data_IF_849175501260
#
_entry.id   IF_849175501260
#
_cell.length_a   1.000
_cell.length_b   1.000
_cell.length_c   1.000
_cell.angle_alpha   90.00
_cell.angle_beta   90.00
_cell.angle_gamma   90.00
#
_symmetry.space_group_name_H-M   'P 1'
#
loop_
_entity.id
_entity.type
_entity.pdbx_description
1 polymer ?
#
# COMPACT_ATOMS: atom_id res chain seq x y z
N UNK A 1 -50.55 19.66 49.45
CA UNK A 1 -49.75 19.54 48.40
C UNK A 1 -48.55 19.98 48.38
N UNK A 2 -47.51 18.79 48.08
CA UNK A 2 -46.07 19.18 48.09
C UNK A 2 -45.83 18.59 46.93
N UNK A 3 -45.54 19.44 45.84
CA UNK A 3 -44.72 18.97 44.72
C UNK A 3 -43.67 18.60 44.58
N UNK A 4 -43.18 17.59 44.82
CA UNK A 4 -41.72 16.66 44.75
C UNK A 4 -41.55 17.24 43.41
N UNK A 5 -40.03 17.60 43.43
CA UNK A 5 -39.49 18.11 42.08
C UNK A 5 -38.54 16.81 41.65
N UNK A 6 -39.03 15.72 40.63
CA UNK A 6 -38.08 15.05 39.95
C UNK A 6 -37.04 15.99 39.84
N UNK A 7 -35.58 15.51 40.33
CA UNK A 7 -34.17 15.73 39.72
C UNK A 7 -34.08 14.88 38.94
N UNK A 8 -34.80 15.43 36.82
CA UNK A 8 -33.63 14.43 36.13
C UNK A 8 -32.33 14.70 36.31
N UNK A 9 -31.59 13.64 36.82
CA UNK A 9 -30.32 13.98 36.70
C UNK A 9 -29.84 13.65 34.96
N UNK A 10 -29.65 14.19 34.03
CA UNK A 10 -29.43 14.34 32.93
C UNK A 10 -27.78 14.27 33.11
N UNK A 11 -27.62 12.83 33.47
CA UNK A 11 -25.68 13.28 33.15
C UNK A 11 -25.63 13.28 31.95
N UNK A 12 -25.15 14.47 31.95
CA UNK A 12 -24.08 15.29 30.66
C UNK A 12 -23.02 14.44 30.26
N UNK A 13 -23.17 13.41 29.78
CA UNK A 13 -22.24 12.33 28.86
C UNK A 13 -22.16 13.65 27.45
N UNK A 14 -21.04 14.26 27.29
CA UNK A 14 -20.94 14.53 26.10
C UNK A 14 -20.50 14.13 25.00
N UNK A 15 -20.67 14.86 23.93
CA UNK A 15 -21.02 13.63 22.69
C UNK A 15 -19.90 12.87 22.32
N UNK A 16 -18.79 13.01 23.10
CA UNK A 16 -17.78 11.57 23.22
C UNK A 16 -17.38 10.91 24.28
N UNK A 17 -18.65 11.15 25.05
CA UNK A 17 -18.54 9.92 26.89
C UNK A 17 -18.19 8.52 26.46
N UNK A 18 -18.71 7.78 25.39
CA UNK A 18 -18.43 6.69 24.85
C UNK A 18 -17.54 6.22 24.07
N UNK A 19 -16.61 7.12 23.62
CA UNK A 19 -15.17 6.46 23.36
C UNK A 19 -14.20 6.35 23.69
N UNK A 20 -13.55 5.24 23.41
CA UNK A 20 -12.25 4.34 24.33
C UNK A 20 -11.43 4.73 23.66
N UNK A 21 -10.10 4.93 24.76
CA UNK A 21 -8.54 4.91 24.19
C UNK A 21 -8.16 4.24 22.95
N UNK A 22 -8.37 4.49 22.38
CA UNK A 22 -7.45 3.46 21.29
C UNK A 22 -6.31 2.81 21.48
N UNK A 23 -5.74 1.24 21.94
CA UNK A 23 -4.65 0.55 21.82
C UNK A 23 -3.29 1.97 21.11
N UNK A 24 -2.55 1.94 21.82
CA UNK A 24 -1.06 2.01 21.24
C UNK A 24 -0.81 1.46 19.84
N UNK A 25 -0.33 2.02 19.30
CA UNK A 25 0.54 1.41 17.88
C UNK A 25 2.23 0.95 18.71
N UNK A 26 2.23 0.04 18.17
CA UNK A 26 3.45 -0.92 18.77
C UNK A 26 4.47 0.07 18.14
N UNK A 27 4.69 0.46 17.01
CA UNK A 27 5.65 1.17 16.38
C UNK A 27 6.07 2.22 17.09
N UNK A 28 5.09 3.07 17.18
CA UNK A 28 4.90 4.64 17.53
C UNK A 28 5.17 4.41 19.23
N UNK A 29 4.93 3.37 19.57
CA UNK A 29 5.40 2.91 21.42
C UNK A 29 6.83 2.71 21.56
N UNK A 30 7.64 2.13 20.32
CA UNK A 30 8.68 1.71 21.19
C UNK A 30 9.40 3.66 20.12
N UNK A 31 9.13 3.92 19.66
CA UNK A 31 9.79 5.69 19.51
C UNK A 31 9.78 6.65 20.31
N UNK A 32 8.45 6.61 21.07
CA UNK A 32 8.38 7.27 22.00
C UNK A 32 9.02 7.17 23.45
N UNK A 33 8.95 5.69 23.42
CA UNK A 33 10.19 5.18 24.74
C UNK A 33 11.71 5.94 24.02
N UNK A 34 12.47 5.44 22.62
CA UNK A 34 13.22 5.79 22.69
C UNK A 34 13.39 7.47 23.05
N UNK A 35 12.72 8.32 22.35
CA UNK A 35 13.12 9.72 22.63
C UNK A 35 12.92 9.82 24.06
N UNK A 36 12.21 9.42 24.74
CA UNK A 36 12.55 9.52 26.78
C UNK A 36 13.33 9.06 27.08
N UNK A 37 14.37 8.27 26.72
CA UNK A 37 15.58 7.58 27.12
C UNK A 37 16.77 8.50 26.70
N UNK A 38 17.32 8.71 28.46
CA UNK A 38 18.17 10.09 28.48
C UNK A 38 19.66 9.23 27.19
N UNK A 39 19.78 8.20 27.48
CA UNK A 39 21.40 7.41 27.18
C UNK A 39 21.66 7.86 25.67
N UNK A 40 23.30 8.51 25.52
CA UNK A 40 23.66 9.21 24.50
C UNK A 40 24.10 7.99 23.51
N UNK A 41 23.93 6.52 23.81
CA UNK A 41 24.03 5.54 23.13
C UNK A 41 22.97 4.83 22.71
N UNK A 42 21.85 5.17 22.63
CA UNK A 42 20.79 5.16 22.66
C UNK A 42 20.13 4.42 20.91
N UNK A 43 19.79 3.78 20.88
CA UNK A 43 19.75 3.44 18.85
C UNK A 43 18.01 2.42 18.83
N UNK A 44 17.50 3.29 17.49
CA UNK A 44 16.12 3.46 17.80
C UNK A 44 16.09 2.71 15.91
N UNK A 45 15.83 0.71 16.67
CA UNK A 45 15.97 -0.13 15.23
C UNK A 45 14.49 -0.31 14.58
N UNK A 46 13.68 0.34 15.42
CA UNK A 46 11.90 0.50 15.15
C UNK A 46 11.65 1.60 13.81
N UNK A 47 12.55 2.80 13.48
CA UNK A 47 11.92 3.23 12.99
C UNK A 47 11.86 3.16 11.23
N UNK A 48 10.79 2.98 10.26
CA UNK A 48 10.22 2.59 9.08
C UNK A 48 11.07 3.87 8.26
N UNK A 49 12.03 4.23 8.85
CA UNK A 49 12.41 5.74 7.49
C UNK A 49 13.91 5.39 7.74
N UNK A 50 14.06 5.80 6.59
CA UNK A 50 15.83 5.67 6.05
C UNK A 50 16.51 7.21 6.96
N UNK A 51 17.76 6.61 7.21
CA UNK A 51 18.67 7.57 8.09
C UNK A 51 20.14 7.59 7.96
N UNK A 52 21.33 8.37 7.59
CA UNK A 52 22.28 7.86 7.29
C UNK A 52 23.36 7.85 8.38
N UNK A 53 24.42 8.06 7.96
CA UNK A 53 25.54 6.74 9.16
C UNK A 53 25.99 7.91 10.36
N UNK A 54 24.98 8.94 10.42
CA UNK A 54 24.79 9.60 11.51
C UNK A 54 23.25 9.63 11.93
N UNK A 55 22.77 8.44 11.78
CA UNK A 55 21.30 8.37 12.39
C UNK A 55 20.54 9.89 12.28
N UNK A 56 20.70 10.79 11.07
CA UNK A 56 19.40 11.98 10.48
C UNK A 56 18.82 11.19 9.58
N UNK A 57 17.52 12.05 9.51
CA UNK A 57 16.53 12.44 8.54
C UNK A 57 17.53 13.08 7.27
N UNK A 58 17.40 11.87 6.08
CA UNK A 58 18.07 12.12 4.44
C UNK A 58 16.92 12.45 3.97
N UNK A 59 17.43 14.09 2.98
CA UNK A 59 16.56 15.02 1.86
C UNK A 59 17.51 14.54 0.84
N UNK A 60 17.34 13.42 -0.48
CA UNK A 60 18.05 13.66 -1.41
C UNK A 60 18.53 14.83 -2.05
N UNK A 61 19.67 15.08 -2.57
CA UNK A 61 19.94 15.26 -3.68
C UNK A 61 19.40 15.89 -4.79
N UNK A 62 18.75 14.99 -5.17
CA UNK A 62 17.70 15.04 -6.77
C UNK A 62 16.33 15.78 -6.28
N UNK A 63 15.70 15.31 -4.59
CA UNK A 63 14.54 16.36 -3.98
C UNK A 63 14.86 17.35 -3.87
N UNK A 64 16.00 17.79 -3.67
CA UNK A 64 16.13 19.47 -3.15
C UNK A 64 16.51 19.96 -4.67
N UNK A 65 17.22 19.91 -5.67
CA UNK A 65 17.50 20.16 -7.29
C UNK A 65 15.89 20.30 -7.46
N UNK A 66 15.19 19.31 -7.64
CA UNK A 66 13.62 19.24 -8.15
C UNK A 66 12.84 20.84 -7.04
N UNK A 67 12.63 20.99 -5.65
CA UNK A 67 12.50 21.75 -5.01
C UNK A 67 12.67 23.06 -5.69
N UNK A 68 14.28 23.34 -6.10
CA UNK A 68 14.73 24.94 -6.68
C UNK A 68 13.78 25.24 -8.06
N UNK A 69 13.47 24.08 -8.52
CA UNK A 69 12.97 23.92 -9.76
C UNK A 69 11.59 25.06 -9.59
N UNK A 70 10.88 24.04 -9.00
CA UNK A 70 9.25 24.14 -8.64
C UNK A 70 9.28 25.54 -7.83
N UNK A 71 9.91 25.39 -6.74
CA UNK A 71 9.80 27.07 -5.96
C UNK A 71 9.52 27.80 -6.64
N UNK A 72 8.06 28.63 -5.70
CA UNK A 72 7.89 29.97 -7.07
C UNK A 72 6.96 29.97 -8.22
N UNK A 73 7.39 28.72 -9.20
CA UNK A 73 7.12 29.07 -10.50
C UNK A 73 6.16 27.97 -10.86
N UNK A 74 5.31 27.39 -9.73
CA UNK A 74 3.68 26.85 -10.32
C UNK A 74 2.63 27.84 -8.91
N UNK A 75 1.42 27.43 -9.97
CA UNK A 75 0.53 28.51 -9.15
C UNK A 75 0.07 27.16 -7.94
N UNK A 76 -0.45 27.40 -7.10
CA UNK A 76 -0.96 27.21 -5.83
C UNK A 76 -2.52 26.34 -6.11
N UNK A 77 -3.15 26.26 -7.30
CA UNK A 77 -4.71 26.08 -7.18
C UNK A 77 -4.59 24.55 -7.09
N UNK A 78 -6.12 24.31 -7.21
CA UNK A 78 -6.65 22.97 -6.77
C UNK A 78 -6.29 21.99 -7.85
N UNK A 79 -5.55 21.07 -8.06
CA UNK A 79 -5.38 20.08 -8.76
C UNK A 79 -6.64 19.58 -9.17
N UNK A 80 -6.75 18.62 -10.27
CA UNK A 80 -7.93 17.62 -10.63
C UNK A 80 -8.49 16.40 -9.56
N UNK A 81 -9.69 15.98 -9.27
CA UNK A 81 -9.92 14.55 -8.55
C UNK A 81 -8.55 13.71 -8.55
N UNK A 82 -8.27 13.38 -9.82
CA UNK A 82 -7.13 12.14 -10.07
C UNK A 82 -6.08 12.81 -10.10
N UNK A 83 -5.88 14.01 -9.27
CA UNK A 83 -4.26 14.57 -9.23
C UNK A 83 -3.48 14.87 -10.28
N UNK A 84 -2.18 14.79 -10.32
CA UNK A 84 -1.77 15.82 -11.72
C UNK A 84 -1.34 14.47 -12.66
N UNK A 85 -1.73 14.56 -13.67
CA UNK A 85 -1.93 13.64 -14.80
C UNK A 85 -0.59 13.18 -15.49
N UNK A 86 0.43 14.34 -15.55
CA UNK A 86 1.70 13.52 -15.59
C UNK A 86 2.77 12.95 -14.44
N UNK A 87 2.40 13.27 -13.38
CA UNK A 87 2.83 12.29 -12.31
C UNK A 87 2.08 10.72 -12.43
N UNK A 88 0.57 10.65 -12.67
CA UNK A 88 -0.06 9.26 -12.45
C UNK A 88 0.64 8.28 -13.98
N UNK A 89 0.90 9.51 -15.04
CA UNK A 89 1.88 8.93 -16.01
C UNK A 89 2.75 8.16 -16.14
N UNK A 90 3.65 8.77 -15.39
CA UNK A 90 5.19 8.56 -14.75
C UNK A 90 5.44 7.66 -13.63
N UNK A 91 3.83 7.78 -12.87
CA UNK A 91 4.22 6.68 -11.83
C UNK A 91 4.04 4.88 -12.42
N UNK A 92 3.28 5.03 -13.27
CA UNK A 92 2.33 3.76 -14.26
C UNK A 92 3.55 3.30 -14.77
N UNK A 93 4.72 4.29 -15.85
CA UNK A 93 5.59 4.10 -16.58
C UNK A 93 6.53 3.29 -15.71
N UNK A 94 7.04 4.28 -14.45
CA UNK A 94 7.98 3.17 -12.98
C UNK A 94 7.78 2.02 -12.89
N UNK A 95 6.22 1.86 -12.29
CA UNK A 95 6.04 0.50 -12.20
C UNK A 95 6.24 -0.71 -13.19
N UNK A 96 5.41 -0.30 -14.55
CA UNK A 96 4.90 -1.39 -14.96
C UNK A 96 5.51 -1.53 -15.94
N UNK A 97 6.78 -0.46 -16.17
CA UNK A 97 7.98 -0.90 -17.26
C UNK A 97 7.16 0.55 -19.00
N UNK A 98 8.15 1.18 -19.64
CA UNK A 98 8.20 2.17 -20.27
C UNK A 98 7.29 1.27 -21.50
N UNK A 99 7.39 0.35 -22.02
CA UNK A 99 6.95 -0.85 -23.16
C UNK A 99 5.51 -1.48 -22.71
N UNK A 100 5.20 -1.42 -21.37
CA UNK A 100 4.12 -2.08 -21.16
C UNK A 100 2.62 -2.32 -21.99
N UNK A 101 2.54 -2.84 -22.64
CA UNK A 101 1.50 -3.11 -23.61
C UNK A 101 0.23 -2.57 -23.09
N UNK A 102 -0.25 -2.81 -21.76
CA UNK A 102 -1.11 -1.78 -21.07
C UNK A 102 -1.52 -0.09 -20.95
N UNK A 103 -0.26 0.05 -20.97
CA UNK A 103 -0.24 1.44 -21.64
C UNK A 103 -0.62 2.21 -22.64
N UNK A 104 0.24 1.22 -23.69
CA UNK A 104 0.11 1.11 -25.08
C UNK A 104 -1.51 1.57 -25.86
N UNK A 105 -2.43 0.29 -24.78
CA UNK A 105 -3.39 0.27 -25.22
C UNK A 105 -4.58 0.83 -24.56
N UNK A 106 -3.97 2.07 -23.48
CA UNK A 106 -4.67 2.99 -22.77
C UNK A 106 -5.44 2.25 -21.50
N UNK A 107 -5.01 0.91 -20.90
CA UNK A 107 -6.03 -0.29 -20.32
C UNK A 107 -5.54 0.57 -18.90
N UNK A 108 -4.93 1.25 -18.62
CA UNK A 108 -4.72 2.09 -17.06
C UNK A 108 -5.21 2.72 -16.34
N UNK A 109 -6.06 2.40 -15.47
CA UNK A 109 -6.68 3.40 -14.72
C UNK A 109 -6.18 4.21 -14.00
N UNK A 110 -5.40 5.36 -13.68
CA UNK A 110 -4.88 6.08 -12.02
C UNK A 110 -5.10 7.05 -11.78
N UNK A 111 -4.98 6.89 -10.38
CA UNK A 111 -4.94 8.19 -9.64
C UNK A 111 -3.74 8.40 -8.52
N UNK A 112 -3.59 9.75 -8.73
CA UNK A 112 -2.71 10.00 -7.21
C UNK A 112 -3.38 10.21 -5.85
N UNK A 113 -2.35 9.42 -5.01
CA UNK A 113 -3.15 9.23 -3.96
C UNK A 113 -2.15 9.57 -2.78
N UNK A 114 -2.72 9.48 -1.04
CA UNK A 114 -1.93 10.13 -0.36
C UNK A 114 -1.12 8.71 -0.17
N UNK A 115 0.09 9.27 -0.53
CA UNK A 115 1.17 7.62 -0.58
C UNK A 115 -0.02 6.29 -0.50
N UNK A 116 1.49 5.25 -0.27
CA UNK A 116 0.90 3.72 -0.70
C UNK A 116 -0.37 3.38 0.50
N UNK A 117 -0.52 3.98 1.76
CA UNK A 117 -1.71 4.36 2.45
C UNK A 117 -2.92 4.58 2.13
N UNK A 118 -3.13 5.64 1.34
CA UNK A 118 -4.18 6.23 0.65
C UNK A 118 -4.55 5.06 -0.93
N UNK A 119 -3.46 4.91 -1.54
CA UNK A 119 -3.90 3.76 -2.82
C UNK A 119 -4.47 2.91 -2.06
N UNK A 120 -4.25 2.11 -0.67
CA UNK A 120 -4.53 1.09 -0.40
C UNK A 120 -5.85 1.06 -0.06
N UNK A 121 -6.10 2.13 0.91
CA UNK A 121 -7.71 2.56 1.12
C UNK A 121 -8.70 3.17 0.16
N UNK A 122 -8.12 3.63 -1.13
CA UNK A 122 -8.80 3.55 -2.48
C UNK A 122 -9.63 2.73 -2.72
N UNK A 123 -8.26 1.70 -3.20
CA UNK A 123 -8.22 0.13 -3.13
C UNK A 123 -9.71 -0.85 -2.62
N UNK A 124 -9.18 -0.51 -1.44
CA UNK A 124 -10.02 -1.12 -0.43
C UNK A 124 -11.50 -0.83 -0.48
N UNK A 125 -11.72 0.86 -0.57
CA UNK A 125 -13.06 0.87 -0.93
C UNK A 125 -13.47 0.31 -2.14
N UNK A 126 -13.12 0.63 -3.17
CA UNK A 126 -13.31 0.44 -4.50
C UNK A 126 -14.02 -1.04 -4.74
N UNK A 127 -13.02 -2.37 -3.90
CA UNK A 127 -13.19 -3.66 -3.72
C UNK A 127 -15.17 -4.05 -3.20
N UNK A 128 -14.81 -3.03 -1.90
CA UNK A 128 -16.14 -2.94 -1.38
C UNK A 128 -17.16 -2.40 -1.98
N UNK A 129 -17.33 -1.24 -2.96
CA UNK A 129 -18.60 -1.20 -3.78
C UNK A 129 -18.38 -2.04 -5.07
N UNK A 130 -17.73 -2.24 -6.36
CA UNK A 130 -17.24 -3.04 -6.99
C UNK A 130 -17.00 -4.78 -7.56
N UNK A 131 -16.78 -5.28 -5.95
CA UNK A 131 -16.35 -6.59 -5.87
C UNK A 131 -16.88 -6.79 -4.86
N UNK A 132 -18.10 -6.81 -4.61
CA UNK A 132 -18.80 -7.51 -3.62
C UNK A 132 -18.81 -8.96 -3.31
N UNK A 133 -18.69 -9.28 -1.98
CA UNK A 133 -18.33 -10.98 -2.01
C UNK A 133 -16.66 -11.42 -1.80
N UNK A 134 -16.04 -10.79 -2.73
CA UNK A 134 -14.54 -11.17 -2.79
C UNK A 134 -13.54 -10.33 -1.67
N UNK A 135 -13.18 -11.55 -1.29
CA UNK A 135 -12.11 -11.31 0.14
C UNK A 135 -10.79 -11.31 -0.69
N UNK A 136 -10.00 -10.43 0.65
CA UNK A 136 -8.85 -10.21 0.02
C UNK A 136 -7.86 -11.56 1.52
N UNK A 137 -6.79 -12.12 0.07
CA UNK A 137 -6.05 -12.65 1.37
C UNK A 137 -4.93 -11.97 1.56
N UNK A 138 -4.12 -11.99 2.59
CA UNK A 138 -2.96 -11.34 3.11
C UNK A 138 -2.15 -12.15 3.70
N UNK A 139 -0.84 -11.40 3.12
CA UNK A 139 0.09 -12.73 3.86
C UNK A 139 0.38 -12.81 5.35
N UNK A 140 1.14 -13.98 5.49
CA UNK A 140 1.23 -13.82 7.31
C UNK A 140 2.61 -14.07 7.37
N UNK A 141 3.13 -13.10 8.35
CA UNK A 141 2.73 -11.40 8.48
C UNK A 141 3.04 -10.39 7.78
N UNK A 142 2.08 -9.46 7.55
CA UNK A 142 2.27 -8.45 7.06
C UNK A 142 2.26 -7.13 7.56
N UNK A 143 2.59 -5.96 6.60
CA UNK A 143 2.90 -4.40 7.19
C UNK A 143 1.20 -4.53 7.83
N UNK A 144 1.14 -4.60 9.02
CA UNK A 144 0.37 -4.14 9.99
C UNK A 144 -1.29 -3.56 9.97
N UNK A 145 -0.94 -2.32 9.16
CA UNK A 145 -2.04 -1.76 8.72
C UNK A 145 -2.89 -1.76 7.86
N UNK A 146 -2.36 -2.86 6.72
CA UNK A 146 -3.35 -3.63 5.87
C UNK A 146 -4.67 -4.35 6.39
N UNK A 147 -4.25 -4.53 7.28
CA UNK A 147 -5.78 -5.42 8.24
C UNK A 147 -6.74 -3.77 8.84
N UNK A 148 -6.25 -2.55 9.33
CA UNK A 148 -7.02 -2.00 9.64
C UNK A 148 -7.90 -1.28 8.28
N UNK A 149 -7.06 -1.10 7.01
CA UNK A 149 -7.44 -0.21 5.84
C UNK A 149 -8.54 -1.37 5.27
N UNK A 150 -8.35 -2.60 5.25
CA UNK A 150 -9.19 -3.59 4.21
C UNK A 150 -10.61 -3.72 5.31
N UNK A 151 -10.41 -3.66 7.03
CA UNK A 151 -11.40 -3.86 7.86
C UNK A 151 -12.48 -2.54 7.45
N UNK A 152 -11.46 -1.62 7.91
CA UNK A 152 -12.94 -0.54 8.33
C UNK A 152 -12.96 -0.07 6.49
N UNK A 153 -12.92 -0.36 5.37
CA UNK A 153 -13.17 -0.53 4.19
C UNK A 153 -14.29 -1.77 4.13
N UNK A 154 -14.50 -2.42 5.76
CA UNK A 154 -15.69 -3.56 5.50
C UNK A 154 -15.39 -4.06 4.34
N UNK A 155 -14.21 -5.29 4.04
CA UNK A 155 -13.98 -6.61 3.40
C UNK A 155 -13.70 -7.30 3.96
N UNK A 156 -14.35 -8.60 3.51
CA UNK A 156 -13.70 -9.72 4.25
C UNK A 156 -11.89 -9.82 4.18
N UNK A 157 -11.48 -10.58 5.44
CA UNK A 157 -10.35 -10.89 5.35
C UNK A 157 -10.02 -11.82 5.38
N UNK A 158 -9.01 -12.74 4.49
CA UNK A 158 -8.50 -14.04 4.93
C UNK A 158 -6.79 -13.84 4.98
N UNK A 159 -5.98 -15.24 4.84
CA UNK A 159 -4.73 -14.75 5.21
C UNK A 159 -3.85 -16.50 4.71
N UNK A 160 -2.79 -16.11 4.32
CA UNK A 160 -2.01 -16.76 3.65
C UNK A 160 -0.71 -17.26 3.75
N UNK A 161 -0.14 -18.48 4.02
CA UNK A 161 1.30 -18.55 4.70
C UNK A 161 2.20 -17.40 3.70
N UNK A 162 3.41 -17.17 4.47
CA UNK A 162 4.59 -16.40 3.76
C UNK A 162 5.67 -16.28 4.14
N UNK A 163 5.67 -16.35 5.41
CA UNK A 163 6.97 -16.34 6.23
C UNK A 163 7.36 -17.55 7.24
N UNK A 164 8.29 -18.34 6.92
CA UNK A 164 8.58 -19.92 7.52
C UNK A 164 9.56 -19.31 8.69
N UNK A 165 9.38 -19.69 10.29
CA UNK A 165 10.11 -18.84 11.11
C UNK A 165 11.54 -20.03 11.33
N UNK A 166 11.24 -21.30 10.95
CA UNK A 166 12.29 -22.14 11.00
C UNK A 166 13.92 -21.78 10.01
N UNK A 167 13.43 -21.54 8.72
CA UNK A 167 14.66 -21.38 7.65
C UNK A 167 14.64 -19.61 7.51
N UNK A 168 13.97 -18.78 8.52
CA UNK A 168 13.84 -17.14 7.99
C UNK A 168 13.27 -16.81 6.75
N UNK A 169 12.98 -18.10 5.77
CA UNK A 169 12.88 -17.86 4.52
C UNK A 169 11.59 -17.79 4.18
N UNK A 170 11.10 -17.92 2.25
CA UNK A 170 9.53 -17.91 2.41
C UNK A 170 9.05 -19.22 2.56
N UNK A 171 8.04 -19.46 3.14
CA UNK A 171 7.09 -20.73 3.40
C UNK A 171 5.96 -21.26 2.23
N UNK A 172 7.39 -21.05 0.51
CA UNK A 172 6.49 -21.25 -0.59
C UNK A 172 5.42 -22.42 -0.98
N UNK A 173 5.76 -23.27 -0.37
CA UNK A 173 4.84 -24.46 -0.27
C UNK A 173 3.99 -23.98 0.50
N UNK A 174 3.86 -23.62 1.45
CA UNK A 174 2.37 -22.98 2.44
C UNK A 174 1.87 -22.38 1.84
N UNK A 175 2.41 -21.45 0.76
CA UNK A 175 1.98 -19.77 -0.04
C UNK A 175 0.84 -20.30 -0.88
N UNK A 176 1.92 -21.64 -1.88
CA UNK A 176 0.89 -22.29 -3.24
C UNK A 176 -0.12 -22.49 -2.60
N UNK A 177 -0.31 -23.79 -1.36
CA UNK A 177 -1.35 -24.76 -0.65
C UNK A 177 -2.68 -23.76 -0.37
N UNK A 178 -2.13 -22.40 0.01
CA UNK A 178 -2.93 -21.43 0.68
C UNK A 178 -4.08 -20.61 -0.63
N UNK A 179 -3.15 -20.65 -1.43
CA UNK A 179 -3.65 -19.91 -2.71
C UNK A 179 -4.36 -20.61 -3.79
N UNK A 180 -3.92 -22.20 -3.91
CA UNK A 180 -4.80 -22.98 -4.98
C UNK A 180 -6.12 -23.33 -4.08
N UNK A 181 -6.08 -23.62 -2.74
CA UNK A 181 -7.30 -23.35 -1.86
C UNK A 181 -8.25 -22.00 -1.63
N UNK A 182 -7.13 -20.89 -2.37
CA UNK A 182 -8.62 -19.88 -1.87
C UNK A 182 -9.72 -19.65 -3.04
N UNK A 183 -10.13 -18.98 -2.75
CA UNK A 183 -11.69 -19.15 -3.82
C UNK A 183 -11.57 -17.77 -4.99
N UNK A 184 -11.85 -18.54 -6.01
CA UNK A 184 -11.97 -17.84 -6.98
C UNK A 184 -12.73 -16.57 -7.37
N UNK A 185 -12.30 -15.42 -8.09
CA UNK A 185 -12.38 -14.23 -8.16
C UNK A 185 -12.16 -13.26 -6.86
N UNK A 186 -11.24 -13.78 -5.87
CA UNK A 186 -10.49 -13.11 -4.52
C UNK A 186 -9.58 -12.44 -4.98
N UNK A 187 -9.02 -11.42 -4.39
CA UNK A 187 -7.99 -10.68 -4.70
C UNK A 187 -6.85 -10.99 -3.44
N UNK A 188 -5.39 -11.13 -4.17
CA UNK A 188 -4.12 -11.69 -3.19
C UNK A 188 -3.53 -10.26 -3.37
N UNK A 189 -3.07 -9.85 -2.25
CA UNK A 189 -2.34 -8.60 -1.82
C UNK A 189 -1.21 -9.41 -1.31
N UNK A 190 -0.25 -9.04 -2.78
CA UNK A 190 1.27 -9.10 -2.95
C UNK A 190 1.96 -8.06 -2.39
N UNK A 191 3.05 -7.86 -1.63
CA UNK A 191 4.34 -6.76 -2.04
C UNK A 191 5.25 -7.30 -2.83
N UNK A 192 5.31 -5.95 -3.52
CA UNK A 192 6.42 -6.11 -4.90
C UNK A 192 7.60 -6.60 -4.78
N UNK A 193 8.53 -6.23 -3.69
CA UNK A 193 9.51 -6.12 -3.33
C UNK A 193 9.64 -5.89 -1.74
N UNK A 194 10.92 -6.20 -1.45
CA UNK A 194 11.23 -5.91 0.05
C UNK A 194 10.12 -6.27 1.08
N UNK A 195 9.46 -7.09 1.28
CA UNK A 195 8.17 -7.44 2.42
C UNK A 195 7.90 -6.91 3.60
N UNK A 196 7.41 -6.52 3.66
CA UNK A 196 7.36 -5.82 5.30
C UNK A 196 6.29 -6.50 6.31
N UNK A 197 6.82 -7.37 7.14
CA UNK A 197 8.06 -6.72 7.95
C UNK A 197 9.26 -7.67 8.04
N UNK A 198 9.15 -8.55 6.76
CA UNK A 198 10.43 -9.96 7.08
C UNK A 198 11.81 -9.59 6.37
N UNK A 199 11.38 -8.52 5.10
CA UNK A 199 12.54 -8.71 4.08
C UNK A 199 12.55 -10.17 3.10
N UNK A 200 11.93 -10.74 3.05
CA UNK A 200 11.88 -11.99 2.41
C UNK A 200 10.87 -11.88 1.36
N UNK A 201 11.42 -12.17 0.42
CA UNK A 201 10.62 -11.35 -1.15
C UNK A 201 10.86 -13.05 -2.12
N UNK A 202 9.96 -13.25 -2.95
CA UNK A 202 10.24 -14.75 -3.76
C UNK A 202 10.72 -14.53 -4.67
N UNK A 203 11.86 -15.63 -5.42
CA UNK A 203 12.68 -15.54 -6.31
C UNK A 203 11.97 -15.34 -7.53
N UNK A 204 12.65 -14.75 -9.13
CA UNK A 204 11.93 -14.80 -10.28
C UNK A 204 11.01 -16.10 -10.55
N UNK A 205 11.70 -17.10 -10.57
CA UNK A 205 10.71 -18.09 -10.75
C UNK A 205 9.66 -18.68 -9.90
N UNK A 206 9.53 -18.41 -8.41
CA UNK A 206 8.36 -18.37 -7.46
C UNK A 206 7.52 -17.96 -8.45
N UNK A 207 7.95 -16.50 -8.32
CA UNK A 207 7.11 -15.12 -9.18
C UNK A 207 6.41 -15.70 -10.12
N UNK A 208 6.58 -16.36 -11.17
CA UNK A 208 6.29 -16.89 -12.65
C UNK A 208 5.49 -17.96 -12.10
N UNK A 209 5.64 -19.25 -10.99
CA UNK A 209 4.53 -20.13 -10.69
C UNK A 209 3.29 -19.27 -10.12
N UNK A 210 3.68 -18.33 -9.19
CA UNK A 210 2.52 -17.69 -8.27
C UNK A 210 1.72 -17.07 -9.74
N UNK A 211 2.31 -16.34 -10.62
CA UNK A 211 1.66 -15.93 -11.42
C UNK A 211 0.24 -16.65 -12.46
N UNK A 212 0.59 -17.78 -13.02
CA UNK A 212 0.37 -18.88 -13.00
C UNK A 212 -0.61 -19.87 -12.44
N UNK A 213 -0.23 -19.79 -11.02
CA UNK A 213 -1.67 -20.45 -10.18
C UNK A 213 -2.50 -19.29 -9.69
N UNK A 214 -2.65 -18.56 -10.01
CA UNK A 214 -2.82 -16.85 -9.98
C UNK A 214 -4.45 -17.16 -10.95
N UNK A 215 -3.41 -16.82 -11.98
CA UNK A 215 -4.56 -17.13 -13.46
C UNK A 215 -5.41 -17.97 -13.42
N UNK A 216 -5.17 -19.58 -13.15
CA UNK A 216 -5.57 -20.60 -13.11
C UNK A 216 -6.81 -20.57 -12.36
N UNK A 217 -6.95 -19.85 -11.15
CA UNK A 217 -7.58 -19.69 -10.06
C UNK A 217 -8.40 -18.45 -10.18
N UNK A 218 -8.35 -17.72 -11.37
CA UNK A 218 -8.98 -16.30 -11.60
C UNK A 218 -8.61 -15.16 -10.18
N UNK A 219 -7.50 -15.26 -9.65
CA UNK A 219 -7.05 -14.21 -8.49
C UNK A 219 -6.99 -13.11 -9.17
N UNK A 220 -7.58 -12.39 -8.36
CA UNK A 220 -6.56 -10.68 -8.57
C UNK A 220 -5.50 -10.25 -8.16
N UNK A 221 -4.36 -10.32 -8.69
CA UNK A 221 -3.19 -9.32 -7.81
C UNK A 221 -3.41 -8.09 -7.62
N UNK A 222 -3.27 -7.59 -6.14
CA UNK A 222 -2.84 -6.66 -6.12
C UNK A 222 -1.66 -5.63 -5.43
N UNK A 223 -0.80 -5.38 -5.50
CA UNK A 223 0.61 -5.21 -5.71
C UNK A 223 0.87 -3.99 -4.82
N UNK A 224 0.95 -3.95 -3.49
CA UNK A 224 1.47 -2.99 -2.65
C UNK A 224 3.36 -2.70 -2.63
N UNK A 225 3.73 -1.74 -3.54
CA UNK A 225 4.73 -1.49 -3.94
C UNK A 225 5.64 -0.03 -3.23
N UNK A 226 5.93 -0.28 -2.07
CA UNK A 226 6.34 1.05 -1.46
C UNK A 226 8.05 1.30 -1.62
N UNK A 227 8.91 -0.03 -2.14
CA UNK A 227 9.99 0.29 -1.64
C UNK A 227 11.00 0.01 -3.13
N UNK A 228 10.21 0.14 -4.20
CA UNK A 228 10.73 0.17 -5.98
C UNK A 228 12.11 1.01 -5.76
N UNK A 229 13.33 0.67 -6.29
CA UNK A 229 14.80 0.67 -6.07
C UNK A 229 15.20 0.69 -5.04
N UNK A 230 14.27 0.90 -4.15
CA UNK A 230 15.15 0.63 -2.55
C UNK A 230 15.38 -0.28 -2.00
N UNK A 231 14.84 -1.83 -2.38
CA UNK A 231 15.67 -2.93 -2.33
C UNK A 231 16.73 -3.49 -2.58
N UNK A 232 16.72 -3.35 -4.38
CA UNK A 232 18.30 -3.52 -4.87
C UNK A 232 19.13 -2.62 -5.32
N UNK A 233 18.73 -1.29 -5.36
CA UNK A 233 19.05 -0.71 -5.79
C UNK A 233 18.92 -0.17 -7.10
N UNK A 234 17.79 -1.07 -7.98
CA UNK A 234 17.70 -1.47 -8.90
C UNK A 234 15.89 -1.31 -9.40
N UNK A 235 15.66 -0.20 -10.13
CA UNK A 235 13.70 -0.09 -9.80
C UNK A 235 13.25 -0.99 -10.75
N UNK A 236 14.67 -1.71 -12.02
CA UNK A 236 13.82 -2.09 -13.16
C UNK A 236 13.46 -3.96 -11.86
N UNK A 237 14.85 -4.73 -11.26
CA UNK A 237 14.61 -5.47 -10.90
C UNK A 237 13.19 -5.31 -9.84
N UNK A 238 13.20 -4.44 -8.90
CA UNK A 238 12.50 -4.49 -7.64
C UNK A 238 10.71 -3.97 -8.53
N UNK A 239 10.98 -3.71 -9.42
CA UNK A 239 9.68 -4.09 -10.46
C UNK A 239 9.09 -5.39 -10.99
N UNK A 240 9.90 -6.22 -11.06
CA UNK A 240 9.85 -7.82 -12.25
C UNK A 240 8.89 -8.27 -11.94
N UNK A 241 8.24 -8.35 -10.27
CA UNK A 241 7.25 -9.39 -9.98
C UNK A 241 5.99 -8.40 -10.71
N UNK A 242 5.51 -7.21 -10.96
CA UNK A 242 4.42 -7.03 -11.54
C UNK A 242 4.55 -7.30 -13.06
N UNK A 243 5.87 -7.02 -13.45
CA UNK A 243 5.83 -7.06 -15.45
C UNK A 243 5.96 -8.87 -15.40
N UNK A 244 5.92 -9.36 -14.33
CA UNK A 244 6.21 -11.27 -14.69
C UNK A 244 4.75 -11.38 -14.95
N UNK A 245 3.40 -10.64 -14.17
CA UNK A 245 2.06 -10.82 -14.13
C UNK A 245 1.55 -10.06 -15.46
N UNK A 246 2.11 -9.07 -15.64
CA UNK A 246 1.58 -8.20 -16.81
C UNK A 246 1.74 -9.17 -17.96
N UNK A 247 3.22 -10.10 -18.42
CA UNK A 247 3.27 -10.26 -19.61
C UNK A 247 2.68 -11.81 -19.98
N UNK A 248 2.48 -12.59 -18.28
CA UNK A 248 1.58 -14.01 -17.98
C UNK A 248 0.34 -13.32 -18.09
N UNK A 249 -0.51 -11.96 -18.70
CA UNK A 249 -1.51 -11.67 -18.99
C UNK A 249 -2.20 -10.99 -18.08
N UNK A 250 -2.14 -10.73 -16.65
CA UNK A 250 -2.86 -10.31 -15.55
C UNK A 250 -4.02 -9.01 -15.64
N UNK A 251 -4.66 -8.83 -15.19
CA UNK A 251 -5.23 -7.54 -15.04
C UNK A 251 -4.53 -7.50 -13.47
N UNK A 252 -4.13 -6.56 -13.40
CA UNK A 252 -3.70 -6.39 -11.69
C UNK A 252 -4.06 -5.04 -11.60
N UNK A 253 -3.82 -4.92 -9.81
CA UNK A 253 -4.18 -3.30 -9.40
C UNK A 253 -2.11 -2.89 -8.28
N UNK A 254 -1.87 -1.56 -8.72
CA UNK A 254 -1.18 -1.29 -7.90
C UNK A 254 -0.95 -0.29 -7.00
N UNK A 255 -0.77 -0.29 -5.98
CA UNK A 255 -0.47 0.71 -4.83
C UNK A 255 1.39 0.94 -4.87
N UNK A 256 1.63 2.69 -5.14
CA UNK A 256 2.79 2.88 -4.75
C UNK A 256 3.09 4.20 -4.13
N UNK A 257 3.91 4.01 -3.87
CA UNK A 257 4.62 5.18 -2.31
C UNK A 257 5.93 5.36 -2.53
N UNK A 258 5.77 6.95 -2.54
CA UNK A 258 7.43 7.59 -2.87
C UNK A 258 7.79 8.13 -1.52
N UNK A 259 7.48 7.46 -0.25
CA UNK A 259 7.97 7.92 0.92
C UNK A 259 9.33 7.63 1.24
N UNK A 260 9.85 6.29 0.80
CA UNK A 260 11.24 5.50 1.43
C UNK A 260 11.73 5.89 -0.15
N UNK A 261 11.64 5.49 -1.80
CA UNK A 261 12.53 5.87 -2.49
C UNK A 261 12.76 7.21 -3.05
N UNK A 262 12.30 7.81 -2.66
CA UNK A 262 12.11 9.44 -2.98
C UNK A 262 12.28 10.09 -2.03
N UNK A 263 12.25 9.54 -0.83
CA UNK A 263 12.48 10.45 1.07
C UNK A 263 11.48 11.22 1.24
N UNK A 264 10.71 11.33 0.56
CA UNK A 264 9.03 12.29 0.57
C UNK A 264 8.26 11.85 1.36
N UNK A 265 8.68 10.76 2.81
CA UNK A 265 7.77 10.59 4.03
C UNK A 265 6.06 11.89 4.47
N UNK A 266 6.91 12.80 4.15
CA UNK A 266 5.45 13.69 5.24
C UNK A 266 5.16 14.93 3.88
N UNK A 267 5.55 14.12 2.39
CA UNK A 267 4.65 14.77 1.32
C UNK A 267 3.36 13.88 1.16
N UNK A 268 3.35 12.96 1.23
CA UNK A 268 2.58 11.75 1.34
C UNK A 268 2.31 11.42 -0.10
N UNK A 269 3.08 11.55 -1.25
CA UNK A 269 2.21 11.05 -2.26
C UNK A 269 3.07 9.31 -2.76
N UNK A 270 1.83 9.60 -3.59
CA UNK A 270 1.73 7.78 -3.85
C UNK A 270 0.46 7.53 -5.46
N UNK A 271 0.72 6.72 -5.79
CA UNK A 271 -0.09 6.39 -6.97
C UNK A 271 -0.97 4.87 -6.76
N UNK A 272 -2.51 5.15 -7.42
CA UNK A 272 -3.42 4.01 -7.40
C UNK A 272 -3.21 4.09 -8.66
N UNK A 273 -2.96 2.71 -9.55
CA UNK A 273 -3.21 2.14 -10.99
C UNK A 273 -4.13 0.79 -10.88
N UNK A 274 -4.80 0.42 -11.58
CA UNK A 274 -5.60 -0.80 -11.85
C UNK A 274 -5.25 -0.61 -13.46
N UNK A 275 -5.11 -1.68 -14.13
CA UNK A 275 -5.09 -2.20 -15.17
C UNK A 275 -6.45 -3.51 -15.85
N UNK A 276 -7.09 -2.95 -16.66
CA UNK A 276 -8.50 -3.10 -17.09
C UNK A 276 -8.48 -3.74 -17.98
N UNK A 277 -9.62 -4.61 -18.93
CA UNK A 277 -9.56 -5.57 -19.85
C UNK A 277 -9.13 -4.49 -21.17
N UNK A 278 -10.24 -3.26 -21.03
CA UNK A 278 -9.89 -2.45 -22.06
C UNK A 278 -9.98 -0.69 -21.87
N UNK A 279 -9.49 -0.05 -22.60
CA UNK A 279 -9.72 1.16 -22.57
C UNK A 279 -11.27 1.81 -21.97
N UNK A 280 -12.00 1.41 -22.41
CA UNK A 280 -13.43 1.43 -21.83
C UNK A 280 -13.53 1.66 -20.42
N UNK A 281 -13.18 0.17 -20.28
CA UNK A 281 -13.72 -0.06 -18.83
C UNK A 281 -12.04 0.47 -18.09
N UNK A 282 -11.08 0.90 -18.59
CA UNK A 282 -10.23 1.97 -17.72
C UNK A 282 -10.92 2.94 -17.42
N UNK A 283 -11.46 4.02 -18.34
CA UNK A 283 -11.91 5.01 -18.16
C UNK A 283 -13.71 5.15 -17.55
N UNK A 284 -13.89 4.06 -17.21
CA UNK A 284 -15.12 3.58 -16.51
C UNK A 284 -14.99 3.47 -14.41
N UNK A 285 -13.42 2.77 -14.37
CA UNK A 285 -13.08 2.85 -13.44
C UNK A 285 -12.25 3.39 -12.72
N UNK A 286 -11.30 4.43 -13.82
CA UNK A 286 -10.76 5.70 -13.22
C UNK A 286 -11.78 6.61 -12.78
N UNK A 287 -12.75 6.96 -13.59
CA UNK A 287 -14.13 8.01 -12.65
C UNK A 287 -14.84 7.20 -11.44
N UNK A 288 -14.17 6.19 -10.93
CA UNK A 288 -14.46 6.02 -9.63
C UNK A 288 -13.60 5.77 -8.35
N UNK A 289 -12.49 5.17 -9.05
CA UNK A 289 -11.36 5.88 -8.19
C UNK A 289 -10.94 7.21 -7.71
N UNK A 290 -11.43 7.84 -8.64
CA UNK A 290 -10.69 9.58 -8.34
C UNK A 290 -12.20 9.68 -7.14
#
# INVERSE_FOLDING_TARGET
MSLARVSSSVSASGWFGNVEQAPKDPILGVTEAYLADDNPEKINLGVGAYRDDLSKPVVLNVVRAAEEKVMGKLFMEYLPIGGLKSFTEKSVKLAYGDSAQCIQDARVAAVQSLSGTGSCRLFAEFMHRYMPGAAVYIPKPTWANHHNIFRDAQVEQKGFRYYKPDTRGLDFEGLMDDLQAADEGSVVLLHACAHNPTGVDPTPEQWQQLSKLMLKKHLYPFFDMAYQGFASGDCDRDGQAIRIFLDDGHNLGCSQSYAKNMGLYGQRIGCLSLVCADKAEASAVESQIK
#
